data_IF_104327881649
#
_entry.id   IF_104327881649
#
_cell.length_a   1.000
_cell.length_b   1.000
_cell.length_c   1.000
_cell.angle_alpha   90.00
_cell.angle_beta   90.00
_cell.angle_gamma   90.00
#
_symmetry.space_group_name_H-M   'P 1'
#
loop_
_entity.id
_entity.type
_entity.pdbx_description
1 polymer ?
#
# COMPACT_ATOMS: atom_id res chain seq x y z
N UNK A 1 11.23 32.35 -26.90
CA UNK A 1 11.26 32.75 -25.46
C UNK A 1 11.56 31.10 -24.69
N UNK A 2 12.52 30.97 -24.17
CA UNK A 2 12.83 29.83 -23.31
C UNK A 2 12.45 30.17 -21.83
N UNK A 3 11.54 29.56 -21.57
CA UNK A 3 11.06 29.55 -20.18
C UNK A 3 12.37 28.65 -19.73
N UNK A 4 13.37 29.37 -19.31
CA UNK A 4 14.24 28.20 -18.36
C UNK A 4 13.93 28.30 -16.98
N UNK A 5 13.07 27.18 -16.57
CA UNK A 5 12.24 27.33 -15.22
C UNK A 5 13.76 27.25 -14.22
N UNK A 6 14.23 27.92 -13.31
CA UNK A 6 15.25 27.76 -12.43
C UNK A 6 15.03 25.80 -11.71
N UNK A 7 15.34 24.77 -11.90
CA UNK A 7 15.38 23.71 -11.78
C UNK A 7 15.91 24.07 -9.61
N UNK A 8 15.31 24.00 -8.36
CA UNK A 8 15.41 24.18 -7.48
C UNK A 8 15.57 22.60 -6.61
N UNK A 9 15.65 22.86 -5.20
CA UNK A 9 15.53 21.38 -4.34
C UNK A 9 13.85 21.03 -4.83
N UNK A 10 13.30 20.02 -4.57
CA UNK A 10 12.35 19.73 -4.58
C UNK A 10 11.88 18.60 -3.57
N UNK A 11 10.33 18.65 -3.61
CA UNK A 11 10.05 17.96 -1.83
C UNK A 11 9.06 16.95 -2.86
N UNK A 12 8.75 15.70 -2.75
CA UNK A 12 8.00 14.88 -2.87
C UNK A 12 7.11 14.03 -1.24
N UNK A 13 6.02 13.75 -1.32
CA UNK A 13 5.59 12.96 -0.15
C UNK A 13 4.18 11.92 -0.72
N UNK A 14 4.22 10.80 -0.22
CA UNK A 14 2.94 10.08 -0.12
C UNK A 14 3.23 8.87 1.49
N UNK A 15 2.39 8.27 1.29
CA UNK A 15 2.26 6.91 2.08
C UNK A 15 1.63 5.97 2.35
N UNK A 16 2.11 4.91 3.62
CA UNK A 16 1.90 3.58 3.22
C UNK A 16 0.49 3.59 3.21
N UNK A 17 -0.32 1.81 2.83
CA UNK A 17 -1.43 1.60 2.77
C UNK A 17 -1.70 0.29 3.85
N UNK A 18 -3.20 -0.19 3.64
CA UNK A 18 -3.65 -1.04 4.17
C UNK A 18 -4.50 -1.49 3.17
N UNK A 19 -4.29 -2.67 2.85
CA UNK A 19 -5.65 -3.24 1.89
C UNK A 19 -6.65 -3.61 2.75
N UNK A 20 -7.74 -3.18 2.91
CA UNK A 20 -8.82 -3.76 3.96
C UNK A 20 -9.30 -5.05 3.23
N UNK A 21 -10.00 -4.89 2.26
CA UNK A 21 -9.95 -6.03 1.52
C UNK A 21 -10.13 -6.21 -0.09
N UNK A 22 -9.86 -7.44 -0.40
CA UNK A 22 -9.73 -7.28 -1.78
C UNK A 22 -8.45 -7.75 -2.04
N UNK A 23 -7.31 -8.21 -1.22
CA UNK A 23 -5.98 -8.61 -1.78
C UNK A 23 -6.90 -10.02 -2.79
N UNK A 24 -5.41 -10.27 -3.43
CA UNK A 24 -5.37 -11.30 -4.30
C UNK A 24 -6.60 -11.41 -5.46
N UNK A 25 -7.64 -11.48 -4.60
CA UNK A 25 -8.79 -11.26 -5.88
C UNK A 25 -9.21 -10.06 -6.59
N UNK A 26 -8.71 -8.86 -6.11
CA UNK A 26 -8.22 -7.74 -7.46
C UNK A 26 -7.61 -8.18 -8.21
N UNK A 27 -6.55 -9.19 -8.65
CA UNK A 27 -5.91 -9.64 -9.76
C UNK A 27 -6.82 -10.30 -10.79
N UNK A 28 -7.68 -10.64 -10.42
CA UNK A 28 -9.07 -11.54 -10.71
C UNK A 28 -10.48 -10.88 -11.45
N UNK A 29 -10.21 -9.29 -11.13
CA UNK A 29 -11.42 -8.54 -11.46
C UNK A 29 -11.97 -7.91 -10.40
N UNK A 30 -12.31 -8.52 -9.48
CA UNK A 30 -12.79 -8.38 -8.16
C UNK A 30 -12.62 -6.80 -7.65
N UNK A 31 -13.26 -6.37 -7.15
CA UNK A 31 -13.09 -4.99 -6.36
C UNK A 31 -12.02 -5.34 -4.86
N UNK A 32 -11.33 -4.11 -4.28
CA UNK A 32 -10.48 -3.85 -3.47
C UNK A 32 -10.94 -2.43 -2.81
N UNK A 33 -10.82 -2.53 -1.93
CA UNK A 33 -10.50 -1.42 -0.97
C UNK A 33 -9.33 -1.42 0.02
N UNK A 34 -8.51 0.04 -0.40
CA UNK A 34 -7.52 0.26 0.49
C UNK A 34 -7.56 1.80 1.33
N UNK A 35 -6.46 1.55 1.92
CA UNK A 35 -6.73 3.09 2.55
C UNK A 35 -5.39 3.63 2.56
N UNK A 36 -5.20 4.73 2.51
CA UNK A 36 -4.11 5.18 2.86
C UNK A 36 -3.71 5.67 4.40
N UNK A 37 -2.71 5.65 4.94
CA UNK A 37 -1.99 5.50 5.99
C UNK A 37 -1.19 6.87 6.17
N UNK A 38 -1.86 7.87 5.99
CA UNK A 38 -1.49 9.36 5.97
C UNK A 38 -0.51 10.04 7.22
N UNK A 39 -0.44 8.84 8.66
CA UNK A 39 0.37 9.14 9.49
C UNK A 39 1.74 8.37 9.38
N UNK A 40 1.75 7.96 8.54
CA UNK A 40 2.90 6.91 7.84
C UNK A 40 3.75 7.21 6.44
N UNK A 41 4.43 7.72 6.52
CA UNK A 41 4.97 8.95 5.53
C UNK A 41 6.02 8.06 4.25
N UNK A 42 6.48 8.54 3.66
CA UNK A 42 7.69 7.90 2.36
C UNK A 42 8.02 9.61 2.37
N UNK A 43 8.50 10.07 2.35
CA UNK A 43 9.42 11.54 1.98
C UNK A 43 10.55 10.87 0.87
N UNK A 44 10.42 12.06 -0.18
CA UNK A 44 11.31 12.17 -1.54
C UNK A 44 12.26 13.50 -1.42
N UNK A 45 13.06 13.91 -1.38
CA UNK A 45 13.85 15.34 -1.80
C UNK A 45 14.75 14.91 -2.99
N UNK A 46 14.65 15.93 -3.90
CA UNK A 46 15.34 16.23 -5.13
C UNK A 46 15.86 17.28 -5.29
N UNK A 47 17.08 17.26 -5.05
CA UNK A 47 18.38 18.45 -4.72
C UNK A 47 19.30 18.36 -6.20
N UNK A 48 19.03 19.51 -7.10
CA UNK A 48 19.48 19.51 -8.53
C UNK A 48 21.09 19.47 -8.25
N UNK A 49 22.09 18.81 -9.25
CA UNK A 49 23.25 18.75 -8.74
C UNK A 49 24.21 18.57 -10.48
N UNK A 50 25.42 18.88 -10.52
CA UNK A 50 26.09 19.24 -11.65
C UNK A 50 26.99 17.73 -12.17
N UNK A 51 26.72 16.91 -10.91
CA UNK A 51 27.39 15.31 -11.09
C UNK A 51 26.40 14.52 -11.77
N UNK A 52 26.57 13.29 -11.59
CA UNK A 52 25.81 12.01 -11.94
C UNK A 52 24.75 12.34 -10.98
N UNK A 53 23.50 11.20 -10.98
CA UNK A 53 21.93 11.35 -10.12
C UNK A 53 22.74 9.87 -9.56
N UNK A 54 22.15 10.22 -7.88
CA UNK A 54 22.45 9.67 -6.84
C UNK A 54 21.60 9.42 -6.32
N UNK A 55 21.17 8.05 -5.33
CA UNK A 55 20.10 7.66 -4.58
C UNK A 55 20.52 7.72 -3.40
N UNK A 56 20.26 7.95 -2.41
CA UNK A 56 19.93 7.78 -1.20
C UNK A 56 18.96 7.07 -0.04
N UNK A 57 18.71 5.64 -0.30
CA UNK A 57 16.95 4.52 -0.42
C UNK A 57 17.64 3.99 0.85
N UNK A 58 17.22 3.46 2.05
CA UNK A 58 17.25 2.29 3.16
C UNK A 58 18.49 2.34 3.04
N UNK A 59 19.44 1.47 2.79
CA UNK A 59 20.67 0.98 2.73
C UNK A 59 21.72 1.45 1.74
N UNK A 60 20.88 1.77 0.55
CA UNK A 60 21.59 2.49 -0.75
C UNK A 60 21.95 3.81 -0.32
N UNK A 61 23.03 4.06 -0.78
CA UNK A 61 23.41 4.90 -1.12
C UNK A 61 24.74 4.93 -2.40
N UNK A 62 24.74 5.59 -3.74
CA UNK A 62 25.45 5.63 -5.04
C UNK A 62 24.63 6.03 -6.21
N UNK A 63 25.13 5.69 -7.46
CA UNK A 63 24.48 6.16 -8.45
C UNK A 63 23.24 5.63 -9.03
N UNK A 64 22.23 6.04 -9.34
CA UNK A 64 21.04 5.45 -9.61
C UNK A 64 20.78 4.25 -10.39
N UNK A 65 21.82 4.61 -11.48
CA UNK A 65 21.71 3.75 -12.31
C UNK A 65 22.17 2.40 -11.98
N UNK A 66 23.13 2.56 -11.11
CA UNK A 66 23.70 1.03 -10.52
C UNK A 66 23.09 0.59 -9.31
N UNK A 67 21.82 1.12 -8.43
CA UNK A 67 20.86 0.79 -7.61
C UNK A 67 20.34 -1.02 -7.43
N UNK A 68 20.77 -1.50 -8.73
CA UNK A 68 20.44 -3.04 -8.47
C UNK A 68 18.76 -3.17 -8.72
N UNK A 69 18.55 -4.65 -8.86
CA UNK A 69 17.28 -4.99 -8.86
C UNK A 69 15.92 -4.24 -7.71
N UNK A 70 16.40 -4.54 -6.72
CA UNK A 70 16.11 -4.32 -5.41
C UNK A 70 15.42 -2.69 -5.68
N UNK A 71 16.07 -1.91 -6.35
CA UNK A 71 15.86 -0.94 -6.50
C UNK A 71 15.04 -0.36 -7.94
N UNK A 72 14.99 -1.45 -8.52
CA UNK A 72 14.84 -0.93 -9.79
C UNK A 72 13.01 -0.04 -10.04
N UNK A 73 12.37 -0.07 -9.26
CA UNK A 73 10.98 0.87 -9.30
C UNK A 73 11.03 2.11 -8.85
N UNK A 74 12.24 2.13 -7.56
CA UNK A 74 13.04 3.55 -7.65
C UNK A 74 13.51 4.57 -8.17
N UNK A 75 14.44 3.48 -9.22
CA UNK A 75 14.91 3.80 -10.11
C UNK A 75 14.37 4.16 -11.95
N UNK A 76 13.13 3.47 -11.69
CA UNK A 76 12.44 4.12 -12.83
C UNK A 76 11.14 4.95 -12.79
N UNK A 77 10.74 5.19 -11.18
CA UNK A 77 10.35 6.20 -10.81
C UNK A 77 11.35 7.64 -11.21
N UNK A 78 12.56 7.59 -10.96
CA UNK A 78 13.18 8.70 -11.01
C UNK A 78 12.90 8.53 -12.93
N UNK A 79 13.51 7.87 -13.49
CA UNK A 79 13.16 8.15 -15.38
C UNK A 79 11.85 8.81 -15.41
N UNK A 80 11.45 7.97 -15.37
CA UNK A 80 9.84 8.40 -15.93
C UNK A 80 9.69 10.36 -15.81
N UNK A 81 9.90 10.59 -14.15
CA UNK A 81 9.81 11.58 -13.37
C UNK A 81 10.24 12.82 -14.74
N UNK A 82 11.94 12.57 -14.67
CA UNK A 82 12.26 12.90 -15.56
C UNK A 82 12.06 13.18 -17.21
N UNK A 83 11.51 12.14 -17.77
CA UNK A 83 10.80 12.22 -19.37
C UNK A 83 9.76 13.13 -19.07
N UNK A 84 8.86 12.87 -17.83
CA UNK A 84 7.30 13.80 -18.29
C UNK A 84 7.86 14.86 -17.60
N UNK A 85 8.76 15.44 -16.76
CA UNK A 85 9.08 17.15 -16.46
C UNK A 85 9.81 17.48 -17.77
N UNK A 86 10.85 16.91 -18.67
CA UNK A 86 11.19 17.72 -19.49
C UNK A 86 12.71 17.81 -19.55
N UNK A 87 13.35 17.18 -17.83
CA UNK A 87 14.72 17.72 -17.07
C UNK A 87 15.61 16.76 -17.42
N UNK A 88 15.76 16.22 -18.86
CA UNK A 88 16.30 14.94 -19.05
C UNK A 88 18.20 15.09 -18.68
N UNK A 89 18.48 16.25 -18.59
CA UNK A 89 20.20 16.39 -18.71
C UNK A 89 19.97 16.84 -17.80
N UNK A 90 18.73 17.33 -16.22
CA UNK A 90 19.50 17.32 -15.10
C UNK A 90 19.65 16.63 -14.46
N UNK A 91 20.95 16.24 -13.64
CA UNK A 91 21.58 15.41 -12.68
C UNK A 91 20.56 16.13 -11.33
N UNK A 92 20.35 14.94 -10.19
CA UNK A 92 19.88 15.33 -9.10
C UNK A 92 20.44 14.00 -8.17
N UNK A 93 20.35 14.41 -6.42
CA UNK A 93 20.77 13.86 -5.98
C UNK A 93 19.39 13.48 -5.34
N UNK A 94 18.76 12.09 -5.24
CA UNK A 94 17.40 11.71 -4.98
C UNK A 94 17.74 11.13 -3.51
N UNK A 95 17.25 11.32 -2.28
CA UNK A 95 16.95 10.77 -0.76
C UNK A 95 15.34 10.71 -0.34
N UNK A 96 15.68 9.20 0.11
CA UNK A 96 13.83 9.13 0.81
C UNK A 96 14.31 8.53 1.69
N UNK A 97 13.03 9.05 2.82
CA UNK A 97 12.74 8.84 3.62
C UNK A 97 11.73 7.93 4.59
N UNK A 98 11.58 6.64 4.97
CA UNK A 98 10.18 6.26 5.44
C UNK A 98 10.11 5.95 7.13
N UNK A 99 8.52 6.37 7.42
CA UNK A 99 8.18 6.43 8.75
C UNK A 99 7.58 4.86 8.73
N UNK A 100 7.78 4.18 8.05
CA UNK A 100 7.52 2.94 8.15
C UNK A 100 8.59 1.52 7.65
N UNK A 101 8.37 0.42 7.83
CA UNK A 101 9.50 -0.47 7.20
C UNK A 101 9.13 -1.02 6.19
N UNK A 102 10.04 -1.05 5.21
CA UNK A 102 9.83 -2.27 3.36
C UNK A 102 9.08 -3.43 3.73
N UNK A 103 9.11 -3.86 2.55
CA UNK A 103 8.77 -5.29 2.22
C UNK A 103 7.93 -6.07 3.45
N UNK A 104 6.88 -5.55 4.19
CA UNK A 104 5.95 -5.97 4.93
C UNK A 104 4.07 -5.30 4.64
N UNK A 105 4.35 -5.40 3.01
CA UNK A 105 2.83 -5.27 2.76
C UNK A 105 2.30 -3.44 2.62
N UNK A 106 2.83 -2.91 3.02
CA UNK A 106 2.65 -1.66 3.31
C UNK A 106 2.48 -0.85 1.93
N UNK A 107 2.94 -1.31 1.00
CA UNK A 107 3.34 -0.36 -0.10
C UNK A 107 4.54 0.42 0.03
N UNK A 108 5.34 0.02 -0.09
CA UNK A 108 6.42 1.06 0.33
C UNK A 108 7.26 0.76 -1.23
N UNK A 109 7.60 0.01 -1.91
CA UNK A 109 8.17 0.49 -3.35
C UNK A 109 7.18 1.52 -4.31
N UNK A 110 5.71 1.62 -4.00
CA UNK A 110 5.03 2.34 -4.82
C UNK A 110 4.91 3.63 -4.16
N UNK A 111 5.04 3.95 -2.64
CA UNK A 111 5.36 4.67 -1.96
C UNK A 111 6.69 5.51 -2.18
N UNK A 112 7.57 4.74 -2.31
CA UNK A 112 8.99 5.18 -2.50
C UNK A 112 9.16 6.09 -4.06
N UNK A 113 8.23 5.12 -4.86
CA UNK A 113 8.57 5.47 -6.13
C UNK A 113 7.86 7.33 -6.59
N UNK A 114 6.01 6.50 -5.91
CA UNK A 114 5.34 8.08 -5.60
C UNK A 114 6.07 9.28 -5.36
N UNK A 115 6.54 8.97 -4.27
CA UNK A 115 7.33 10.33 -3.27
C UNK A 115 8.37 10.90 -4.73
N UNK A 116 9.14 10.29 -5.10
CA UNK A 116 10.68 10.19 -6.03
C UNK A 116 10.01 11.32 -7.29
N UNK A 117 8.57 10.74 -7.88
CA UNK A 117 8.07 11.42 -8.87
C UNK A 117 7.79 12.80 -8.50
N UNK A 118 7.22 12.97 -7.27
CA UNK A 118 6.34 14.32 -7.14
C UNK A 118 7.69 14.81 -6.77
N UNK A 119 8.76 14.65 -6.11
CA UNK A 119 10.04 15.48 -5.71
C UNK A 119 10.90 15.63 -6.96
N UNK A 120 10.90 15.32 -7.75
CA UNK A 120 11.73 15.59 -8.95
C UNK A 120 10.39 16.64 -10.15
N UNK A 121 9.01 16.21 -9.83
CA UNK A 121 7.64 17.34 -10.77
C UNK A 121 8.38 18.40 -9.70
N UNK A 122 8.07 18.71 -8.45
CA UNK A 122 8.41 19.62 -7.43
C UNK A 122 9.39 20.81 -7.63
N UNK A 123 10.41 19.91 -8.15
CA UNK A 123 11.96 20.40 -8.73
C UNK A 123 12.28 20.86 -9.82
N UNK A 124 11.05 20.64 -10.50
CA UNK A 124 10.48 20.95 -12.02
C UNK A 124 10.03 21.95 -12.34
N UNK A 125 9.06 22.29 -11.15
CA UNK A 125 7.70 22.95 -11.30
C UNK A 125 6.41 22.84 -12.37
N UNK A 126 6.64 21.61 -12.38
CA UNK A 126 5.89 20.67 -13.50
C UNK A 126 4.57 20.09 -12.26
N UNK A 127 3.27 20.21 -12.65
CA UNK A 127 2.23 19.83 -12.12
C UNK A 127 2.46 18.79 -12.52
N UNK A 128 1.48 17.57 -12.42
CA UNK A 128 0.92 16.39 -12.37
C UNK A 128 -0.59 16.44 -11.60
N UNK A 129 -1.66 15.77 -12.54
CA UNK A 129 -2.86 15.63 -11.96
C UNK A 129 -2.83 14.06 -11.04
N UNK A 130 -3.96 13.61 -10.53
CA UNK A 130 -4.04 12.55 -9.55
C UNK A 130 -3.80 11.10 -10.77
N UNK A 131 -4.13 11.39 -12.18
CA UNK A 131 -4.33 10.18 -13.02
C UNK A 131 -3.16 9.67 -13.38
N UNK A 132 -2.39 11.23 -13.75
CA UNK A 132 -0.87 11.33 -14.62
C UNK A 132 -0.02 10.17 -13.11
N UNK A 133 -0.23 11.18 -11.58
CA UNK A 133 0.90 10.39 -10.95
C UNK A 133 0.47 8.91 -10.46
N UNK A 134 -0.67 8.63 -10.74
CA UNK A 134 -1.12 6.75 -11.00
C UNK A 134 -0.15 6.26 -11.72
N UNK A 135 -0.59 6.84 -13.28
CA UNK A 135 0.04 6.48 -14.33
C UNK A 135 1.45 6.38 -14.43
N UNK A 136 2.37 7.39 -13.68
CA UNK A 136 4.18 7.49 -13.62
C UNK A 136 4.45 6.35 -13.13
N UNK A 137 3.41 6.16 -11.34
CA UNK A 137 4.18 5.54 -10.36
C UNK A 137 3.81 3.85 -11.08
N UNK A 138 2.29 4.32 -11.83
CA UNK A 138 2.46 2.33 -12.37
C UNK A 138 3.58 1.96 -13.21
N UNK A 139 4.15 2.99 -14.19
CA UNK A 139 5.11 2.76 -15.07
C UNK A 139 6.09 2.28 -14.35
N UNK A 140 6.55 2.75 -12.73
CA UNK A 140 7.42 2.40 -12.06
C UNK A 140 7.34 1.46 -11.71
N UNK A 141 6.57 0.40 -10.91
CA UNK A 141 5.96 -0.77 -10.56
C UNK A 141 6.13 -1.55 -11.63
N UNK A 142 5.76 -1.31 -12.74
CA UNK A 142 6.05 -2.86 -14.00
C UNK A 142 7.33 -3.09 -13.71
N UNK A 143 8.28 -2.44 -14.20
CA UNK A 143 9.32 -2.89 -13.68
C UNK A 143 9.95 -3.72 -12.87
N UNK A 144 9.26 -3.70 -11.32
CA UNK A 144 9.94 -4.37 -10.55
C UNK A 144 9.04 -5.51 -10.27
N UNK A 145 7.79 -5.50 -10.83
CA UNK A 145 6.75 -6.11 -10.46
C UNK A 145 6.16 -7.23 -11.82
N UNK A 146 6.26 -6.53 -13.34
CA UNK A 146 5.94 -7.29 -14.24
C UNK A 146 4.69 -6.85 -14.46
N UNK A 147 3.40 -7.25 -13.97
CA UNK A 147 1.73 -7.09 -13.82
C UNK A 147 1.77 -6.64 -12.61
N UNK A 148 1.80 -5.41 -12.03
CA UNK A 148 1.22 -5.24 -10.98
C UNK A 148 -0.15 -4.79 -10.56
N UNK A 149 -1.08 -5.33 -10.11
CA UNK A 149 -2.84 -4.68 -10.17
C UNK A 149 -2.81 -3.23 -10.48
N UNK A 150 -2.15 -2.56 -10.03
CA UNK A 150 -1.87 -1.12 -9.90
C UNK A 150 -2.92 -0.74 -8.43
N UNK A 151 -3.27 -1.58 -7.65
CA UNK A 151 -3.67 -1.22 -6.45
C UNK A 151 -2.41 -0.58 -5.05
N UNK A 152 -1.17 -0.81 -5.54
CA UNK A 152 -0.42 -0.48 -4.44
C UNK A 152 0.05 0.95 -4.30
N UNK A 153 0.37 1.45 -6.30
CA UNK A 153 -0.08 2.82 -6.66
C UNK A 153 -0.86 3.71 -6.50
N UNK A 154 -2.24 3.26 -6.57
CA UNK A 154 -3.38 3.98 -6.49
C UNK A 154 -3.40 4.68 -5.05
N UNK A 155 -3.44 3.62 -4.01
CA UNK A 155 -3.50 3.84 -2.80
C UNK A 155 -2.17 4.25 -2.22
N UNK A 156 -1.54 4.46 -2.34
CA UNK A 156 -0.39 5.40 -1.35
C UNK A 156 0.08 6.78 -2.56
N UNK A 157 -0.81 6.73 -3.10
CA UNK A 157 -1.23 8.17 -4.30
C UNK A 157 -2.22 9.24 -3.96
N UNK A 158 -3.24 7.92 -3.08
CA UNK A 158 -4.50 8.47 -2.79
C UNK A 158 -4.62 9.41 -1.71
N UNK A 159 -5.59 10.30 -1.42
CA UNK A 159 -5.49 11.55 -0.41
C UNK A 159 -6.52 10.86 0.60
N UNK A 160 -7.47 9.86 0.39
CA UNK A 160 -8.44 8.86 0.66
C UNK A 160 -8.78 7.27 0.36
N UNK A 161 -9.35 6.97 1.23
CA UNK A 161 -9.67 5.56 1.08
C UNK A 161 -10.55 5.54 -0.31
N UNK A 162 -9.74 4.18 -1.18
CA UNK A 162 -10.17 3.69 -3.08
C UNK A 162 -11.07 2.34 -2.40
N UNK A 163 -11.73 2.38 -3.70
CA UNK A 163 -12.34 1.25 -4.64
C UNK A 163 -11.64 1.20 -5.61
N UNK A 164 -10.90 0.24 -6.09
CA UNK A 164 -10.06 -0.17 -7.04
C UNK A 164 -10.63 -1.57 -7.44
N UNK A 165 -11.01 -1.78 -8.99
CA UNK A 165 -11.08 -2.44 -9.42
C UNK A 165 -10.85 -2.36 -11.00
N UNK A 166 -10.39 -3.38 -11.94
CA UNK A 166 -9.91 -3.79 -13.31
C UNK A 166 -8.73 -2.28 -14.11
N UNK A 167 -8.33 -1.91 -12.87
CA UNK A 167 -7.22 -0.75 -13.15
C UNK A 167 -7.90 0.30 -13.02
N UNK A 168 -9.58 1.01 -12.31
CA UNK A 168 -9.99 1.95 -12.36
C UNK A 168 -9.70 2.10 -10.80
N UNK A 169 -9.38 3.34 -10.22
CA UNK A 169 -9.12 4.08 -9.01
C UNK A 169 -10.58 4.97 -8.86
N UNK A 170 -11.25 4.71 -7.73
CA UNK A 170 -12.05 5.87 -7.41
C UNK A 170 -12.49 5.87 -6.02
N UNK A 171 -12.42 7.02 -5.46
CA UNK A 171 -12.53 7.42 -3.99
C UNK A 171 -13.62 7.08 -3.17
N UNK A 172 -13.73 6.65 -2.29
CA UNK A 172 -14.06 5.59 -1.56
C UNK A 172 -14.90 5.84 0.00
N UNK A 173 -16.16 6.42 0.12
CA UNK A 173 -16.73 6.88 1.18
C UNK A 173 -16.37 6.16 2.47
N UNK A 174 -15.92 6.79 3.70
CA UNK A 174 -15.65 5.87 5.11
C UNK A 174 -16.56 7.14 5.89
N UNK A 175 -18.04 6.52 6.29
CA UNK A 175 -18.68 6.97 7.42
C UNK A 175 -18.79 6.45 8.77
N UNK A 176 -17.89 5.45 9.02
CA UNK A 176 -17.43 5.29 10.15
C UNK A 176 -16.54 6.12 11.04
N UNK A 177 -17.45 6.36 11.97
CA UNK A 177 -16.91 7.91 13.07
C UNK A 177 -16.22 6.54 14.21
N UNK A 178 -14.99 7.24 14.87
CA UNK A 178 -14.12 6.60 16.04
C UNK A 178 -13.80 5.56 16.03
N UNK A 179 -13.12 5.00 14.63
CA UNK A 179 -12.85 3.85 14.12
C UNK A 179 -11.57 3.85 14.12
N UNK A 180 -10.75 2.75 14.63
CA UNK A 180 -9.29 2.69 13.93
C UNK A 180 -8.60 1.67 13.85
N UNK A 181 -7.74 1.85 12.69
CA UNK A 181 -7.11 0.53 12.25
C UNK A 181 -5.88 0.11 12.76
N UNK A 182 -4.89 -1.05 13.95
CA UNK A 182 -4.06 -0.73 14.36
C UNK A 182 -3.80 -2.25 13.44
N UNK A 183 -2.34 -1.54 12.83
CA UNK A 183 -1.27 -2.46 11.97
C UNK A 183 -0.25 -2.78 12.65
N UNK A 184 0.24 -4.28 12.48
CA UNK A 184 0.96 -4.93 13.46
C UNK A 184 1.70 -5.56 12.83
N UNK A 185 2.99 -5.35 12.87
CA UNK A 185 4.26 -6.09 11.48
C UNK A 185 4.36 -7.48 12.44
N UNK A 186 4.68 -8.16 11.40
CA UNK A 186 4.92 -9.62 12.29
C UNK A 186 6.58 -9.78 12.09
N UNK A 187 7.04 -9.26 11.83
CA UNK A 187 8.84 -9.33 11.70
C UNK A 187 8.98 -10.10 10.63
N UNK A 188 7.88 -10.57 9.81
CA UNK A 188 8.59 -11.68 9.23
C UNK A 188 8.25 -10.74 7.37
N UNK A 189 9.31 -11.26 6.60
CA UNK A 189 9.34 -10.77 5.03
C UNK A 189 8.27 -11.37 4.54
N UNK A 190 7.19 -10.37 4.14
CA UNK A 190 5.96 -11.13 2.98
C UNK A 190 6.80 -10.76 1.32
N UNK A 191 6.79 -11.36 0.59
CA UNK A 191 6.77 -11.31 -0.77
C UNK A 191 5.60 -11.74 -1.69
N UNK A 192 4.91 -10.31 -1.79
CA UNK A 192 3.96 -10.38 -2.56
C UNK A 192 4.02 -11.44 -3.98
N UNK A 193 5.10 -10.74 -5.14
CA UNK A 193 5.32 -11.62 -5.93
C UNK A 193 5.07 -13.39 -6.12
N UNK A 194 5.77 -13.85 -4.98
CA UNK A 194 5.66 -15.30 -4.35
C UNK A 194 4.27 -15.76 -4.42
N UNK A 195 3.76 -15.16 -3.42
CA UNK A 195 2.27 -15.16 -2.81
C UNK A 195 1.40 -14.74 -4.10
N UNK A 196 1.13 -13.92 -4.97
CA UNK A 196 -0.03 -13.84 -5.93
C UNK A 196 0.56 -14.65 -6.91
N UNK A 197 2.14 -14.99 -7.45
CA UNK A 197 2.63 -15.93 -8.40
C UNK A 197 2.20 -17.51 -7.59
N UNK A 198 2.34 -17.56 -6.40
CA UNK A 198 1.86 -19.00 -6.09
C UNK A 198 0.52 -19.34 -6.12
N UNK A 199 -0.50 -18.46 -6.04
CA UNK A 199 -1.90 -18.55 -5.88
C UNK A 199 -2.44 -18.70 -7.18
N UNK A 200 -1.73 -18.18 -8.36
CA UNK A 200 -1.82 -18.13 -9.71
C UNK A 200 -1.74 -19.67 -10.44
N UNK A 201 -0.98 -19.77 -9.85
CA UNK A 201 -0.72 -21.49 -10.31
C UNK A 201 -1.57 -22.57 -9.54
N UNK A 202 -1.94 -22.15 -8.68
CA UNK A 202 -3.00 -23.11 -7.87
C UNK A 202 -4.34 -22.91 -8.85
N UNK A 203 -4.22 -21.99 -9.25
CA UNK A 203 -6.24 -21.37 -9.78
C UNK A 203 -5.71 -21.78 -11.04
N UNK A 204 -5.04 -21.87 -12.19
CA UNK A 204 -4.50 -22.34 -13.22
C UNK A 204 -4.68 -24.16 -13.28
N UNK A 205 -4.30 -24.72 -11.81
CA UNK A 205 -4.07 -26.30 -11.76
C UNK A 205 -5.56 -26.66 -11.07
N UNK A 206 -6.27 -25.77 -10.44
CA UNK A 206 -7.27 -26.37 -9.32
C UNK A 206 -8.30 -25.33 -9.84
N UNK A 207 -9.10 -24.74 -10.67
CA UNK A 207 -9.76 -23.66 -10.75
C UNK A 207 -11.18 -24.15 -10.32
N UNK A 208 -11.59 -25.30 -10.13
CA UNK A 208 -12.97 -25.40 -9.53
C UNK A 208 -13.20 -25.33 -8.21
N UNK A 209 -11.82 -25.51 -7.09
CA UNK A 209 -10.95 -25.71 -6.01
C UNK A 209 -11.25 -24.10 -5.59
N UNK A 210 -10.17 -23.29 -5.90
CA UNK A 210 -9.69 -22.14 -5.82
C UNK A 210 -10.17 -20.76 -6.29
N UNK A 211 -11.83 -21.20 -7.93
CA UNK A 211 -11.44 -20.09 -8.23
C UNK A 211 -13.07 -19.50 -7.42
N UNK A 212 -13.78 -20.90 -6.77
CA UNK A 212 -14.77 -19.85 -5.33
C UNK A 212 -13.91 -18.92 -4.39
N UNK A 213 -12.86 -19.34 -3.81
CA UNK A 213 -12.75 -18.50 -3.10
C UNK A 213 -12.06 -17.34 -3.35
N UNK A 214 -11.24 -17.17 -4.58
CA UNK A 214 -11.13 -15.99 -5.11
C UNK A 214 -12.63 -14.97 -4.92
N UNK A 215 -13.63 -15.95 -5.48
CA UNK A 215 -14.85 -15.05 -5.56
C UNK A 215 -15.32 -14.80 -4.58
N UNK A 216 -15.64 -15.40 -3.08
CA UNK A 216 -15.73 -15.35 -1.74
C UNK A 216 -15.15 -14.07 -1.29
N UNK A 217 -13.44 -13.51 -1.90
CA UNK A 217 -13.02 -12.78 -1.44
C UNK A 217 -13.69 -11.27 -1.99
N UNK A 218 -13.63 -10.93 -3.54
CA UNK A 218 -14.35 -10.45 -4.20
C UNK A 218 -15.64 -10.00 -3.54
N UNK A 219 -16.26 -10.84 -3.26
CA UNK A 219 -17.72 -10.61 -2.41
C UNK A 219 -17.72 -10.10 -0.90
N UNK A 220 -16.47 -10.31 -0.07
CA UNK A 220 -15.76 -9.50 0.65
C UNK A 220 -15.62 -8.22 0.57
N UNK A 221 -14.97 -7.65 -0.14
CA UNK A 221 -15.13 -6.79 -0.83
C UNK A 221 -16.15 -5.92 -1.18
N UNK A 222 -17.11 -6.38 -1.26
CA UNK A 222 -17.78 -5.29 -1.65
C UNK A 222 -19.12 -5.34 -0.18
N UNK A 223 -19.11 -6.57 0.48
CA UNK A 223 -19.05 -5.91 1.66
C UNK A 223 -18.88 -5.21 2.65
N UNK A 224 -17.47 -4.94 2.41
CA UNK A 224 -16.74 -3.88 3.13
C UNK A 224 -17.25 -2.32 2.76
N UNK A 225 -17.28 -2.38 1.30
CA UNK A 225 -17.79 -1.10 0.70
C UNK A 225 -18.91 -0.78 1.42
N UNK A 226 -19.58 -1.66 1.32
CA UNK A 226 -21.14 -1.22 2.18
C UNK A 226 -21.36 -0.99 3.44
N UNK A 227 -20.15 -1.38 4.40
CA UNK A 227 -20.43 -1.31 5.82
C UNK A 227 -19.42 0.16 6.13
N UNK A 228 -19.08 0.27 5.23
CA UNK A 228 -18.05 1.54 5.42
C UNK A 228 -19.07 2.53 5.13
N UNK A 229 -19.93 2.81 3.41
CA UNK A 229 -21.06 3.75 3.95
C UNK A 229 -22.28 3.43 4.38
N UNK A 230 -22.46 2.41 5.08
CA UNK A 230 -23.48 2.66 6.24
C UNK A 230 -23.01 2.60 7.36
N UNK A 231 -21.84 2.88 7.75
CA UNK A 231 -21.43 3.42 9.07
C UNK A 231 -20.97 2.11 10.22
N UNK A 232 -21.21 0.86 9.48
CA UNK A 232 -21.34 -0.14 10.31
C UNK A 232 -20.24 -0.97 10.62
N UNK A 233 -19.69 -0.85 11.42
CA UNK A 233 -17.96 -1.22 11.74
C UNK A 233 -17.91 -2.34 12.40
N UNK A 234 -19.11 -3.34 13.18
CA UNK A 234 -19.17 -4.63 13.35
C UNK A 234 -19.09 -5.30 11.92
N UNK A 235 -20.36 -5.04 11.25
CA UNK A 235 -20.08 -5.55 9.87
C UNK A 235 -18.48 -5.73 9.31
N UNK A 236 -18.10 -4.67 9.12
CA UNK A 236 -16.95 -4.45 8.33
C UNK A 236 -16.18 -5.56 9.36
N UNK A 237 -15.65 -5.19 10.60
CA UNK A 237 -15.03 -6.05 11.20
C UNK A 237 -15.37 -7.99 11.14
N UNK A 238 -16.22 -8.33 10.90
CA UNK A 238 -17.00 -9.65 10.81
C UNK A 238 -16.56 -10.22 9.77
N UNK A 239 -16.59 -9.51 8.31
CA UNK A 239 -16.06 -9.33 7.21
C UNK A 239 -14.72 -9.55 7.03
N UNK A 240 -14.06 -8.78 7.95
CA UNK A 240 -12.61 -9.00 8.21
C UNK A 240 -12.20 -10.09 8.50
N UNK A 241 -12.75 -10.78 9.26
CA UNK A 241 -12.53 -12.03 10.22
C UNK A 241 -12.88 -13.13 8.73
N UNK A 242 -13.90 -13.39 8.51
CA UNK A 242 -14.47 -14.31 6.94
C UNK A 242 -13.22 -14.15 5.90
N UNK A 243 -12.65 -12.66 5.78
CA UNK A 243 -11.48 -12.86 4.54
C UNK A 243 -10.09 -13.49 5.11
N UNK A 244 -9.98 -13.39 6.48
CA UNK A 244 -8.52 -13.99 7.16
C UNK A 244 -8.77 -15.23 6.65
N UNK A 245 -10.11 -15.81 7.19
CA UNK A 245 -10.22 -17.31 6.90
C UNK A 245 -9.93 -17.88 5.77
N UNK A 246 -10.87 -17.26 4.12
CA UNK A 246 -10.56 -17.53 3.21
C UNK A 246 -8.99 -17.57 2.72
N UNK A 247 -8.17 -16.48 2.92
CA UNK A 247 -6.87 -16.14 2.91
C UNK A 247 -5.93 -17.60 3.95
N UNK A 248 -6.22 -17.86 4.97
CA UNK A 248 -5.94 -18.98 5.48
C UNK A 248 -6.19 -20.05 4.75
N UNK A 249 -7.10 -20.69 4.51
CA UNK A 249 -7.23 -21.67 3.32
C UNK A 249 -7.14 -21.59 2.04
N UNK A 250 -6.34 -20.53 1.07
CA UNK A 250 -5.80 -20.20 0.56
C UNK A 250 -3.86 -20.23 0.17
N UNK A 251 -3.92 -20.76 1.88
CA UNK A 251 -2.26 -20.72 2.06
C UNK A 251 -1.36 -19.29 2.34
N UNK A 252 -2.52 -18.53 2.35
CA UNK A 252 -1.94 -16.70 2.11
C UNK A 252 -1.42 -16.39 3.40
N UNK A 253 -1.25 -17.52 4.78
CA UNK A 253 -1.38 -16.49 6.46
C UNK A 253 -0.14 -17.64 6.24
N UNK A 254 0.54 -17.45 7.50
CA UNK A 254 1.29 -18.06 8.52
C UNK A 254 0.90 -18.32 9.99
N UNK A 255 1.67 -19.11 11.10
CA UNK A 255 0.92 -19.24 12.04
C UNK A 255 0.89 -18.23 12.58
N UNK A 256 2.10 -17.29 12.78
CA UNK A 256 2.00 -16.20 13.66
C UNK A 256 1.10 -14.61 12.81
N UNK A 257 0.63 -14.79 11.51
CA UNK A 257 -0.14 -14.08 11.49
C UNK A 257 -1.79 -14.25 11.90
N UNK A 258 -1.61 -15.76 12.37
CA UNK A 258 -3.17 -16.12 12.56
C UNK A 258 -2.75 -15.59 14.39
N UNK A 259 -2.21 -16.02 14.73
CA UNK A 259 -1.97 -16.07 16.34
C UNK A 259 -2.11 -14.34 16.51
N UNK A 260 -1.20 -13.20 15.80
CA UNK A 260 -1.89 -12.23 15.63
C UNK A 260 -3.56 -11.61 15.87
N UNK A 261 -4.02 -12.21 14.61
CA UNK A 261 -5.51 -11.99 14.39
C UNK A 261 -5.76 -12.41 15.61
N UNK A 262 -5.54 -13.76 16.30
CA UNK A 262 -6.68 -14.25 17.32
C UNK A 262 -6.62 -13.38 18.75
N UNK A 263 -5.05 -12.86 18.84
CA UNK A 263 -4.92 -12.30 20.25
C UNK A 263 -5.63 -10.85 19.86
N UNK A 264 -5.75 -9.99 18.59
CA UNK A 264 -6.28 -9.05 18.26
C UNK A 264 -8.20 -8.76 18.93
N UNK A 265 -8.74 -9.76 18.15
CA UNK A 265 -9.88 -10.22 18.21
C UNK A 265 -10.27 -10.66 19.84
N UNK A 266 -9.22 -11.50 20.47
CA UNK A 266 -9.38 -11.89 21.90
C UNK A 266 -9.24 -10.72 22.99
N UNK A 267 -8.42 -9.44 22.23
CA UNK A 267 -8.41 -7.73 22.69
C UNK A 267 -9.50 -6.76 22.82
N UNK A 268 -10.97 -6.98 22.04
CA UNK A 268 -11.84 -6.73 21.74
C UNK A 268 -11.37 -5.96 20.42
N UNK A 269 -11.19 -6.58 19.56
CA UNK A 269 -10.99 -6.07 17.80
C UNK A 269 -12.40 -6.42 17.57
N UNK A 270 -12.86 -5.82 16.57
CA UNK A 270 -14.24 -6.44 16.06
C UNK A 270 -14.10 -7.02 14.54
N UNK A 271 -12.80 -7.82 14.00
CA UNK A 271 -12.27 -7.82 13.12
C UNK A 271 -10.75 -7.54 13.12
N UNK A 272 -9.76 -8.93 12.80
CA UNK A 272 -8.48 -8.86 12.18
C UNK A 272 -8.28 -9.81 10.92
N UNK A 273 -7.56 -9.17 9.49
CA UNK A 273 -7.02 -10.21 8.62
C UNK A 273 -5.52 -9.70 8.63
N UNK A 274 -4.60 -10.46 7.72
CA UNK A 274 -3.80 -10.09 7.47
C UNK A 274 -3.79 -9.23 5.93
N UNK A 275 -2.86 -8.36 5.44
CA UNK A 275 -3.00 -7.32 4.62
C UNK A 275 -1.66 -7.38 4.00
N UNK A 276 -2.45 -6.94 2.06
CA UNK A 276 -1.11 -7.37 1.15
C UNK A 276 -1.03 -8.70 0.79
N UNK A 277 -0.07 -8.96 0.60
CA UNK A 277 0.15 -10.23 0.03
C UNK A 277 0.07 -11.67 0.89
N UNK A 278 0.72 -11.72 1.98
CA UNK A 278 0.74 -12.91 2.83
C UNK A 278 2.09 -13.08 2.97
N UNK A 279 1.71 -14.56 3.33
CA UNK A 279 3.18 -15.16 3.72
C UNK A 279 4.28 -14.62 4.50
N UNK A 280 3.75 -13.63 5.00
CA UNK A 280 4.57 -12.92 6.43
C UNK A 280 3.73 -10.98 6.06
N UNK A 281 4.69 -10.18 6.65
CA UNK A 281 4.53 -8.69 6.42
C UNK A 281 3.50 -8.15 7.68
N UNK A 282 2.38 -7.47 7.59
CA UNK A 282 1.57 -6.86 8.36
C UNK A 282 -0.15 -7.67 8.58
N UNK A 283 -0.48 -7.35 9.59
CA UNK A 283 -1.88 -7.87 9.98
C UNK A 283 -2.93 -6.48 10.11
N UNK A 284 -4.31 -6.35 10.18
CA UNK A 284 -4.72 -4.93 10.18
C UNK A 284 -6.12 -5.42 11.35
N UNK A 285 -5.80 -4.75 12.24
CA UNK A 285 -7.69 -5.45 13.26
C UNK A 285 -8.52 -3.60 13.05
N UNK A 286 -9.39 -4.22 13.17
CA UNK A 286 -10.34 -3.07 13.57
C UNK A 286 -10.39 -2.99 15.03
N UNK A 287 -10.89 -1.83 15.74
CA UNK A 287 -11.33 -1.02 16.83
C UNK A 287 -12.03 0.10 16.89
N UNK A 288 -13.40 0.31 17.65
CA UNK A 288 -13.60 1.71 17.73
C UNK A 288 -13.28 2.36 19.61
N UNK A 289 -13.24 3.61 19.51
CA UNK A 289 -12.64 4.01 20.51
C UNK A 289 -11.49 3.31 21.46
N UNK A 290 -10.87 4.62 21.74
CA UNK A 290 -9.23 4.75 22.34
C UNK A 290 -9.27 4.00 23.60
N UNK A 291 -9.68 3.21 24.54
CA UNK A 291 -9.81 1.79 25.32
C UNK A 291 -9.68 0.73 24.62
N UNK A 292 -10.46 0.35 23.51
CA UNK A 292 -10.09 -0.93 22.70
C UNK A 292 -9.24 -0.96 21.65
N UNK A 293 -8.49 -0.05 21.20
CA UNK A 293 -7.14 0.58 20.41
C UNK A 293 -6.05 0.25 21.06
N UNK A 294 -6.02 0.91 22.41
CA UNK A 294 -4.94 0.43 23.65
C UNK A 294 -4.85 -1.01 24.05
N UNK A 295 -5.99 -1.31 23.99
CA UNK A 295 -5.83 -3.42 24.72
C UNK A 295 -5.27 -4.10 23.30
N UNK A 296 -5.90 -3.64 22.08
CA UNK A 296 -5.36 -4.27 21.03
C UNK A 296 -4.20 -4.45 20.29
N UNK A 297 -3.65 -3.32 20.58
CA UNK A 297 -2.15 -2.68 20.64
C UNK A 297 -1.50 -3.48 21.24
N UNK A 298 -1.77 -3.56 22.69
CA UNK A 298 -0.95 -4.35 23.89
C UNK A 298 -0.89 -6.04 23.70
N UNK A 299 -2.29 -6.56 23.01
CA UNK A 299 -2.07 -7.94 22.93
C UNK A 299 -1.53 -8.56 22.08
N UNK A 300 -1.33 -7.43 20.52
CA UNK A 300 -0.43 -7.66 19.41
C UNK A 300 0.99 -7.76 19.90
N UNK A 301 1.44 -6.96 20.87
CA UNK A 301 2.61 -6.30 20.95
C UNK A 301 3.03 -7.91 21.82
N UNK A 302 2.09 -8.45 22.65
CA UNK A 302 2.28 -9.52 23.38
C UNK A 302 2.75 -10.56 23.03
N UNK A 303 1.89 -10.70 21.82
CA UNK A 303 1.75 -11.99 21.01
C UNK A 303 3.07 -11.83 19.48
N UNK A 304 3.73 -11.07 19.48
CA UNK A 304 5.06 -11.15 19.45
C UNK A 304 5.27 -10.15 17.94
N UNK A 305 4.31 -9.14 17.79
CA UNK A 305 4.69 -8.23 16.87
C UNK A 305 5.75 -7.53 17.11
N UNK A 306 6.45 -6.82 16.24
CA UNK A 306 7.98 -6.75 16.09
C UNK A 306 7.62 -5.08 15.62
N UNK A 307 6.68 -4.38 15.43
CA UNK A 307 6.11 -3.54 15.81
C UNK A 307 4.20 -3.09 15.40
N UNK A 308 3.87 -1.71 15.93
CA UNK A 308 2.70 -1.74 15.90
C UNK A 308 2.22 -0.11 15.34
N UNK A 309 0.88 0.04 15.21
CA UNK A 309 1.06 1.74 14.66
C UNK A 309 -0.70 1.78 14.85
N UNK A 310 -1.12 2.92 15.02
CA UNK A 310 -2.59 2.57 14.67
C UNK A 310 -3.07 4.13 14.27
N UNK A 311 -3.81 4.19 13.07
CA UNK A 311 -4.34 4.66 12.38
C UNK A 311 -5.67 5.11 12.37
N UNK A 312 -6.09 6.29 13.28
CA UNK A 312 -7.56 6.54 13.12
C UNK A 312 -7.96 6.64 11.13
N UNK A 313 -9.08 6.50 11.20
CA UNK A 313 -10.08 5.93 9.85
C UNK A 313 -10.96 7.62 10.41
N UNK A 314 -10.29 8.71 8.75
CA UNK A 314 -10.73 9.49 8.88
C UNK A 314 -12.25 9.72 7.94
N UNK A 315 -13.13 10.39 8.61
CA UNK A 315 -14.78 10.08 8.00
C UNK A 315 -14.36 10.96 6.73
N UNK A 316 -14.37 10.71 5.17
CA UNK A 316 -14.74 10.86 4.33
C UNK A 316 -15.68 10.77 3.55
N UNK A 317 -16.41 11.69 2.93
CA UNK A 317 -17.67 11.76 2.16
C UNK A 317 -17.24 12.15 0.51
N UNK A 318 -17.36 11.42 -0.16
CA UNK A 318 -17.44 11.23 -2.06
C UNK A 318 -18.71 11.78 -2.34
N UNK A 319 -18.59 12.54 -3.37
CA UNK A 319 -20.07 12.92 -3.73
C UNK A 319 -20.07 12.10 -5.05
N UNK A 320 -21.07 11.75 -5.03
CA UNK A 320 -21.94 10.74 -5.88
C UNK A 320 -21.31 11.42 -7.74
#
# INVERSE_FOLDING_TARGET
MDRHSSIREGHGQTWAKAILLGEHSVVYGHPAVALPLQDLRMRATATPTSGASTLSSLDYSGPVNQAGARFASVARAFEVAREFSGCLDQAFEIVTVSDFPHERGLGSSAAAAGAIIRSVLDASERKAGADELFALTQMAEQIAHGKPSGLDAAATCSPCPIRFQGGQMRPLSQRIENAWLIIADSGVHGSTREAVGGLRRRYENDPDNIGPRISCLGTLAQNAINALDRADAPALGATMDEAHAVLAELSLSLPLLDELTEAARGAGALGAKLTGGGLGGCVVALATGEPAVRQVRTALERAGAAATWSYRMRVSEVDE
#
